data_IF_855306973351
#
_entry.id   IF_855306973351
#
_cell.length_a   1.000
_cell.length_b   1.000
_cell.length_c   1.000
_cell.angle_alpha   90.00
_cell.angle_beta   90.00
_cell.angle_gamma   90.00
#
_symmetry.space_group_name_H-M   'P 1'
#
loop_
_entity.id
_entity.type
_entity.pdbx_description
1 polymer ?
#
# COMPACT_ATOMS: atom_id res chain seq x y z
N UNK A 1 14.97 3.52 12.56
CA UNK A 1 14.02 4.20 13.38
C UNK A 1 13.31 5.41 12.98
N UNK A 2 12.38 5.85 12.48
CA UNK A 2 11.79 7.42 12.99
C UNK A 2 11.83 7.81 14.87
N UNK A 3 12.63 8.60 14.46
CA UNK A 3 12.22 10.01 15.80
C UNK A 3 10.87 10.04 15.85
N UNK A 4 10.98 10.35 17.63
CA UNK A 4 9.19 11.38 17.66
C UNK A 4 8.90 12.38 16.84
N UNK A 5 7.55 12.29 16.82
CA UNK A 5 7.38 13.83 15.64
C UNK A 5 7.33 13.37 14.23
N UNK A 6 8.76 12.84 13.81
CA UNK A 6 9.13 12.17 12.20
C UNK A 6 8.13 12.03 11.45
N UNK A 7 8.48 12.86 10.18
CA UNK A 7 7.45 12.29 8.98
C UNK A 7 8.22 11.42 8.17
N UNK A 8 7.16 10.39 7.38
CA UNK A 8 7.39 9.51 6.59
C UNK A 8 6.36 9.80 5.36
N UNK A 9 7.01 9.51 4.08
CA UNK A 9 6.26 9.53 2.79
C UNK A 9 6.49 7.87 2.37
N UNK A 10 5.63 7.21 2.09
CA UNK A 10 5.23 6.05 1.51
C UNK A 10 5.01 6.00 0.53
N UNK A 11 5.02 5.08 -0.40
CA UNK A 11 4.26 5.34 -1.42
C UNK A 11 3.68 3.24 -1.58
N UNK A 12 1.99 3.38 -2.37
CA UNK A 12 2.04 1.70 -2.16
C UNK A 12 0.83 1.74 -3.55
N UNK A 13 1.04 0.46 -4.33
CA UNK A 13 0.23 -0.02 -5.11
C UNK A 13 -1.07 -0.11 -4.36
N UNK A 14 -2.16 0.77 -4.30
CA UNK A 14 -3.59 1.12 -4.16
C UNK A 14 -4.74 0.73 -4.86
N UNK A 15 -5.94 1.39 -4.62
CA UNK A 15 -6.74 0.84 -5.59
C UNK A 15 -7.10 0.77 -6.79
N UNK A 16 -6.38 1.60 -7.44
CA UNK A 16 -5.96 2.05 -8.82
C UNK A 16 -5.00 0.62 -9.45
N UNK A 17 -4.02 0.06 -9.09
CA UNK A 17 -3.75 -1.37 -9.03
C UNK A 17 -4.49 -2.55 -8.86
N UNK A 18 -5.85 -2.58 -8.10
CA UNK A 18 -6.59 -4.17 -8.38
C UNK A 18 -6.65 -4.26 -9.44
N UNK A 19 -6.78 -3.60 -10.88
CA UNK A 19 -7.11 -4.30 -12.10
C UNK A 19 -5.91 -4.96 -12.72
N UNK A 20 -4.73 -4.96 -11.96
CA UNK A 20 -3.87 -5.93 -11.97
C UNK A 20 -3.76 -7.38 -11.61
N UNK A 21 -4.72 -7.50 -10.60
CA UNK A 21 -4.98 -8.91 -9.63
C UNK A 21 -6.12 -9.70 -10.70
N UNK A 22 -5.38 -10.87 -10.34
CA UNK A 22 -6.61 -12.14 -10.58
C UNK A 22 -7.86 -12.06 -9.95
N UNK A 23 -9.09 -12.88 -10.75
CA UNK A 23 -9.89 -12.87 -9.97
C UNK A 23 -10.59 -13.14 -8.70
N UNK A 24 -9.78 -14.10 -8.50
CA UNK A 24 -9.85 -14.52 -6.53
C UNK A 24 -9.13 -13.47 -5.74
N UNK A 25 -7.78 -12.96 -6.18
CA UNK A 25 -7.21 -11.77 -5.79
C UNK A 25 -7.88 -10.54 -5.39
N UNK A 26 -8.38 -10.16 -6.63
CA UNK A 26 -9.63 -9.41 -6.30
C UNK A 26 -10.73 -9.19 -5.28
N UNK A 27 -11.01 -10.63 -5.25
CA UNK A 27 -11.61 -10.43 -3.95
C UNK A 27 -11.16 -10.65 -2.58
N UNK A 28 -9.97 -11.09 -2.42
CA UNK A 28 -9.06 -10.64 -1.51
C UNK A 28 -9.00 -9.16 -0.92
N UNK A 29 -8.47 -8.93 -2.22
CA UNK A 29 -8.43 -7.43 -1.86
C UNK A 29 -9.69 -6.73 -1.49
N UNK A 30 -10.42 -6.87 -2.49
CA UNK A 30 -11.72 -5.83 -2.03
C UNK A 30 -12.82 -7.06 -0.55
N UNK A 31 -12.31 -7.48 -0.27
CA UNK A 31 -12.50 -7.98 1.57
C UNK A 31 -11.69 -6.73 2.26
N UNK A 32 -10.48 -6.25 1.89
CA UNK A 32 -9.53 -5.30 2.32
C UNK A 32 -8.80 -6.25 2.83
N UNK A 33 -8.05 -7.30 2.32
CA UNK A 33 -6.87 -7.97 2.31
C UNK A 33 -5.57 -7.60 2.02
N UNK A 34 -4.42 -7.81 2.28
CA UNK A 34 -2.88 -7.41 1.74
C UNK A 34 -2.85 -9.00 0.52
N UNK A 35 -2.69 -8.53 -0.40
CA UNK A 35 -2.35 -9.47 -1.91
C UNK A 35 -0.95 -9.55 -1.73
N UNK A 36 -0.46 -10.07 -2.02
CA UNK A 36 1.09 -10.68 -2.04
C UNK A 36 1.31 -11.96 -2.68
N UNK A 37 2.40 -11.46 -4.85
CA UNK A 37 2.62 -12.49 -5.11
C UNK A 37 4.40 -12.34 -4.60
N UNK A 38 4.53 -13.64 -4.97
CA UNK A 38 5.88 -13.94 -4.38
C UNK A 38 6.56 -14.95 -5.13
N UNK A 39 5.94 -16.22 -5.58
CA UNK A 39 6.08 -17.78 -6.18
C UNK A 39 6.76 -17.54 -7.69
N UNK A 40 7.82 -17.12 -7.45
CA UNK A 40 8.59 -17.67 -8.82
C UNK A 40 9.81 -17.93 -7.84
N UNK A 41 10.32 -19.28 -8.73
CA UNK A 41 11.53 -19.95 -8.18
C UNK A 41 12.65 -19.33 -7.86
N UNK A 42 13.50 -19.84 -6.87
CA UNK A 42 14.97 -19.12 -6.92
C UNK A 42 15.51 -18.08 -7.56
N UNK A 43 15.66 -17.18 -7.62
CA UNK A 43 16.60 -15.87 -8.96
C UNK A 43 15.50 -15.22 -9.58
N UNK A 44 13.96 -15.40 -9.13
CA UNK A 44 13.29 -13.69 -10.12
C UNK A 44 12.96 -13.09 -8.79
N UNK A 45 13.24 -11.76 -8.75
CA UNK A 45 12.88 -10.59 -7.45
C UNK A 45 11.82 -10.13 -7.79
N UNK A 46 10.57 -10.80 -8.29
CA UNK A 46 9.29 -9.88 -8.54
C UNK A 46 8.61 -10.50 -7.14
N UNK A 47 8.54 -10.00 -5.97
CA UNK A 47 7.86 -9.39 -5.03
C UNK A 47 6.59 -8.34 -5.04
N UNK A 48 6.19 -8.56 -5.14
CA UNK A 48 4.70 -7.39 -5.61
C UNK A 48 3.84 -7.77 -4.69
N UNK A 49 2.97 -6.49 -3.43
CA UNK A 49 2.43 -5.89 -2.93
C UNK A 49 1.23 -5.34 -3.33
N UNK A 50 -0.15 -5.69 -3.34
CA UNK A 50 -1.42 -4.92 -3.08
C UNK A 50 -2.03 -4.50 -2.14
N UNK A 51 -2.26 -2.90 -1.61
CA UNK A 51 -2.51 -2.62 -0.62
C UNK A 51 -4.01 -2.02 -0.71
N UNK A 52 -5.06 -2.94 -0.18
CA UNK A 52 -6.27 -1.91 0.16
C UNK A 52 -6.51 -1.01 0.96
N UNK A 53 -6.73 0.02 0.94
CA UNK A 53 -7.21 1.21 1.69
C UNK A 53 -7.45 0.79 3.58
N UNK A 54 -8.20 -0.08 3.48
CA UNK A 54 -8.79 -0.64 4.14
C UNK A 54 -7.61 -1.31 5.61
N UNK A 55 -7.17 -2.07 4.43
CA UNK A 55 -5.42 -3.03 5.05
C UNK A 55 -4.49 -1.65 5.44
N UNK A 56 -4.29 -0.63 4.93
CA UNK A 56 -3.08 0.57 5.07
C UNK A 56 -4.18 0.82 6.51
N UNK A 57 -5.05 1.75 6.46
CA UNK A 57 -5.89 2.27 8.04
C UNK A 57 -5.47 1.18 9.02
N UNK A 58 -5.77 0.09 8.91
CA UNK A 58 -5.96 -0.91 10.21
C UNK A 58 -4.27 -1.07 10.22
N UNK A 59 -3.26 -0.82 9.58
CA UNK A 59 -1.88 -1.51 9.50
C UNK A 59 -1.43 -0.20 10.35
N UNK A 60 -1.40 0.90 10.49
CA UNK A 60 -1.43 2.10 11.22
C UNK A 60 -2.33 2.77 12.19
N UNK A 61 -3.21 2.21 12.29
CA UNK A 61 -3.73 2.30 13.57
C UNK A 61 -3.14 2.38 14.83
N UNK A 62 -3.37 3.26 15.95
CA UNK A 62 -2.41 3.50 16.60
C UNK A 62 -0.94 3.27 16.98
N UNK A 63 -0.13 3.11 15.17
CA UNK A 63 1.05 3.40 15.83
C UNK A 63 1.68 4.40 14.96
N UNK A 64 0.76 5.29 14.37
CA UNK A 64 1.56 6.38 13.58
C UNK A 64 0.09 7.31 13.27
N UNK A 65 -0.31 8.78 12.76
CA UNK A 65 -0.88 9.20 12.25
C UNK A 65 -0.77 9.51 10.57
N UNK A 66 -2.09 9.33 10.15
CA UNK A 66 -1.68 9.31 8.66
C UNK A 66 -1.92 10.67 8.59
N UNK A 67 -1.44 12.14 7.95
CA UNK A 67 -1.25 13.33 8.05
C UNK A 67 -1.92 13.40 6.69
N UNK A 68 -2.00 12.43 5.26
CA UNK A 68 -2.59 12.94 3.88
C UNK A 68 -2.41 11.42 3.44
N UNK A 69 -3.51 10.98 3.01
CA UNK A 69 -3.66 9.26 2.15
C UNK A 69 -4.27 10.98 0.43
N UNK A 70 -3.14 10.63 -0.86
CA UNK A 70 -3.53 11.19 -1.99
C UNK A 70 -3.68 9.40 -2.61
N UNK A 71 -5.31 8.68 -3.37
CA UNK A 71 -4.91 7.66 -4.22
C UNK A 71 -4.62 7.85 -5.77
N UNK A 72 -3.49 6.72 -5.98
CA UNK A 72 -3.08 6.80 -6.98
C UNK A 72 -4.33 6.90 -8.24
N UNK A 73 -3.96 7.33 -9.54
CA UNK A 73 -4.95 7.68 -10.66
C UNK A 73 -4.26 6.97 -11.87
N UNK A 74 -4.97 7.04 -12.38
CA UNK A 74 -4.47 6.52 -14.10
C UNK A 74 -3.37 7.71 -14.86
N UNK A 75 -2.21 7.51 -14.90
CA UNK A 75 -1.57 8.23 -15.90
C UNK A 75 -1.21 7.85 -17.12
N UNK A 76 -0.46 8.71 -18.20
CA UNK A 76 -0.17 8.28 -19.58
C UNK A 76 0.98 7.37 -19.44
N UNK A 77 1.57 7.29 -18.52
CA UNK A 77 2.79 6.47 -18.18
C UNK A 77 2.33 5.46 -17.61
N UNK A 78 1.20 4.70 -17.22
CA UNK A 78 0.61 4.03 -16.41
C UNK A 78 -0.08 4.18 -15.10
N UNK A 79 -0.22 3.38 -14.12
CA UNK A 79 -1.15 3.44 -12.86
C UNK A 79 -0.41 4.25 -11.83
N UNK A 80 -0.55 5.50 -10.97
CA UNK A 80 0.27 5.75 -9.88
C UNK A 80 0.23 4.89 -8.77
N UNK A 81 0.88 4.66 -8.12
CA UNK A 81 0.76 4.59 -6.80
C UNK A 81 0.31 5.71 -5.53
N UNK A 82 -0.26 5.41 -4.51
CA UNK A 82 -0.65 6.03 -3.55
C UNK A 82 0.28 6.91 -3.27
N UNK A 83 0.27 7.49 -1.96
CA UNK A 83 0.92 8.35 -1.21
C UNK A 83 0.49 8.46 -0.37
N UNK A 84 1.02 8.21 0.90
CA UNK A 84 0.78 8.58 2.04
C UNK A 84 1.89 9.60 3.01
N UNK A 85 1.76 10.52 3.88
CA UNK A 85 2.12 10.72 4.67
C UNK A 85 1.75 10.90 5.92
N UNK A 86 2.89 9.95 6.86
CA UNK A 86 2.62 9.90 8.35
C UNK A 86 3.67 10.29 8.94
N UNK A 87 3.06 10.38 9.81
CA UNK A 87 3.50 11.12 11.21
C UNK A 87 3.82 10.09 12.81
N UNK A 88 5.60 9.66 12.97
CA UNK A 88 5.11 9.37 14.58
C UNK A 88 4.85 9.93 14.90
N UNK A 89 3.93 9.29 16.06
CA UNK A 89 3.33 9.97 17.57
C UNK A 89 4.72 10.50 18.25
N UNK A 90 4.73 11.14 19.11
CA UNK A 90 5.56 12.18 19.90
C UNK A 90 5.86 11.16 21.37
N UNK A 91 5.84 9.89 21.40
CA UNK A 91 5.75 9.07 22.81
C UNK A 91 7.54 9.06 23.10
#
# INVERSE_FOLDING_TARGET
MLKPGGILLLTTHGDITRQNLLPDEQQKFDAGELVVRGNVKEGHRMYTAYHPVKYMNTLFDHKVTVLKHKAGTRQSWGLEQDLWLLQKGNS
#
